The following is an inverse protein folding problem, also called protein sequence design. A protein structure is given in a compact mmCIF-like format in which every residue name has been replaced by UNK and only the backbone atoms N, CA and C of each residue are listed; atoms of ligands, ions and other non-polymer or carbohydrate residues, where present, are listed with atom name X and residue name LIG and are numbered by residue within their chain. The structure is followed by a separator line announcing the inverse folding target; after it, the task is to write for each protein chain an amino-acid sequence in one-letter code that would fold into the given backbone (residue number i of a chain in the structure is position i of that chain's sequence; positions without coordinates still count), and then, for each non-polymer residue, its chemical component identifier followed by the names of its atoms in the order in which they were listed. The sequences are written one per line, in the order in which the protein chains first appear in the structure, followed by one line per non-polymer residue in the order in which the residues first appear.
data_IF_773940373345
#
_entry.id   IF_773940373345
#
_cell.length_a   1.000
_cell.length_b   1.000
_cell.length_c   1.000
_cell.angle_alpha   90.00
_cell.angle_beta   90.00
_cell.angle_gamma   90.00
#
_symmetry.space_group_name_H-M   'P 1'
#
loop_
_entity.id
_entity.type
_entity.pdbx_description
1 polymer ?
#
# COMPACT_ATOMS: atom_id res chain seq x y z
N UNK A 1 8.88 5.18 -2.54
CA UNK A 1 8.59 3.73 -2.10
C UNK A 1 8.90 2.43 -2.69
N UNK A 2 9.65 1.60 -2.16
CA UNK A 2 10.16 -0.03 -2.79
C UNK A 2 9.49 -1.12 -2.35
N UNK A 3 9.54 -2.08 -2.91
CA UNK A 3 9.34 -2.96 -2.70
C UNK A 3 9.57 -3.49 -1.10
N UNK A 4 8.81 -3.44 -0.37
CA UNK A 4 8.87 -4.45 1.02
C UNK A 4 8.69 -2.91 1.61
N UNK A 5 8.45 -2.05 1.43
CA UNK A 5 8.29 -0.69 2.57
C UNK A 5 6.62 -1.39 3.01
N UNK A 6 6.61 -0.86 4.27
CA UNK A 6 5.39 -0.62 5.30
C UNK A 6 4.77 0.41 4.68
N UNK A 7 3.81 0.61 4.28
CA UNK A 7 2.92 2.00 4.00
C UNK A 7 1.52 1.99 4.75
N UNK A 8 0.99 3.29 4.42
CA UNK A 8 -0.69 3.32 5.22
C UNK A 8 -0.97 4.68 4.09
N UNK A 9 -2.49 4.35 3.89
CA UNK A 9 -3.12 5.22 3.11
C UNK A 9 -3.43 6.50 3.73
N UNK A 10 -3.36 7.65 3.16
CA UNK A 10 -3.84 9.07 3.77
C UNK A 10 -4.92 9.80 2.88
N UNK A 11 -5.36 10.63 3.69
CA UNK A 11 -6.34 11.60 3.25
C UNK A 11 -7.44 10.57 2.99
N UNK A 12 -7.85 9.82 4.33
CA UNK A 12 -8.78 8.93 4.49
C UNK A 12 -9.72 8.51 5.51
N UNK A 13 -10.54 8.59 5.66
CA UNK A 13 -11.47 8.45 7.49
C UNK A 13 -10.84 6.70 7.96
N UNK A 14 -10.92 5.64 6.59
CA UNK A 14 -10.31 4.52 7.34
C UNK A 14 -9.09 4.00 6.63
N UNK A 15 -7.95 4.13 7.59
CA UNK A 15 -6.56 4.26 7.14
C UNK A 15 -6.31 2.58 6.40
N UNK A 16 -5.67 2.47 5.36
CA UNK A 16 -5.33 0.89 4.94
C UNK A 16 -3.47 0.41 5.34
N UNK A 17 -3.19 0.03 6.07
CA UNK A 17 -2.06 -0.48 6.11
C UNK A 17 -1.37 -2.06 5.35
N UNK A 18 -0.44 -1.82 4.49
CA UNK A 18 0.27 -2.64 3.73
C UNK A 18 2.03 -2.53 3.76
N UNK A 19 2.17 -3.79 3.10
CA UNK A 19 3.42 -3.71 2.20
C UNK A 19 3.64 -3.54 1.26
N UNK A 20 4.33 -2.63 0.43
CA UNK A 20 4.75 -2.74 -0.83
C UNK A 20 4.72 -3.87 -1.65
N UNK A 21 4.16 -4.18 -2.79
CA UNK A 21 4.70 -5.27 -3.65
C UNK A 21 4.89 -5.21 -5.01
N UNK A 22 5.16 -4.22 -5.47
CA UNK A 22 5.23 -3.76 -7.06
C UNK A 22 4.93 -2.35 -6.80
N UNK A 23 5.66 -1.82 -7.51
CA UNK A 23 5.94 -0.45 -7.73
C UNK A 23 6.10 0.04 -9.51
N UNK A 24 5.04 0.91 -10.13
CA UNK A 24 5.46 0.87 -11.37
C UNK A 24 5.15 2.39 -11.57
N UNK A 25 5.47 3.54 -12.21
CA UNK A 25 6.06 4.67 -12.28
C UNK A 25 5.42 5.75 -11.00
N UNK A 26 3.86 5.69 -10.94
CA UNK A 26 3.17 6.15 -9.82
C UNK A 26 1.84 5.66 -9.31
N UNK A 27 1.73 4.28 -9.74
CA UNK A 27 1.14 3.48 -8.79
C UNK A 27 2.12 2.53 -7.89
N UNK A 28 1.77 2.44 -6.78
CA UNK A 28 1.88 1.54 -6.13
C UNK A 28 0.88 0.13 -5.57
N UNK A 29 1.43 -0.78 -5.43
CA UNK A 29 0.53 -1.97 -5.19
C UNK A 29 0.79 -2.06 -4.28
N UNK A 30 -0.13 -2.78 -3.07
CA UNK A 30 0.09 -3.22 -1.88
C UNK A 30 -0.12 -4.73 -1.29
N UNK A 31 -0.26 -5.34 -0.47
CA UNK A 31 -0.59 -6.31 0.18
C UNK A 31 -1.10 -5.80 1.63
N UNK A 32 -2.59 -5.68 1.27
CA UNK A 32 -3.51 -5.09 2.57
C UNK A 32 -3.25 -6.21 3.99
N UNK A 33 -3.08 -6.00 5.21
CA UNK A 33 -2.39 -6.49 6.62
C UNK A 33 -3.84 -7.43 6.37
N UNK A 34 -4.84 -6.56 6.60
CA UNK A 34 -6.20 -7.26 6.99
C UNK A 34 -6.81 -8.42 5.91
N UNK A 35 -5.68 -8.17 4.54
CA UNK A 35 -6.56 -9.39 3.97
C UNK A 35 -6.70 -11.16 4.22
N UNK A 36 -7.62 -11.65 3.68
CA UNK A 36 -7.89 -12.52 3.89
C UNK A 36 -6.84 -13.71 3.84
N UNK A 37 -6.78 -13.69 1.99
CA UNK A 37 -5.71 -14.06 1.04
C UNK A 37 -4.39 -13.29 0.51
N UNK A 38 -3.54 -14.19 0.03
CA UNK A 38 -2.40 -12.95 -0.35
C UNK A 38 -2.62 -12.62 -1.49
N UNK A 39 -3.94 -12.76 -2.33
CA UNK A 39 -4.33 -12.65 -3.39
C UNK A 39 -4.81 -11.17 -3.70
N UNK A 40 -5.26 -11.04 -2.66
CA UNK A 40 -6.26 -9.56 -2.40
C UNK A 40 -4.77 -8.01 -2.05
N UNK A 41 -4.38 -7.64 -3.73
CA UNK A 41 -3.82 -6.60 -3.31
C UNK A 41 -4.35 -5.42 -4.28
N UNK A 42 -4.02 -4.15 -3.86
CA UNK A 42 -4.54 -3.11 -3.66
C UNK A 42 -3.60 -2.14 -4.40
N UNK A 43 -4.47 -1.00 -4.94
CA UNK A 43 -3.50 -0.17 -6.34
C UNK A 43 -3.75 1.12 -5.38
N UNK A 44 -2.62 2.26 -5.90
CA UNK A 44 -2.70 3.59 -5.03
C UNK A 44 -1.67 4.18 -5.70
N UNK A 45 -1.90 5.19 -6.05
CA UNK A 45 -1.15 6.48 -6.23
C UNK A 45 0.10 6.27 -5.17
N UNK A 46 1.10 6.84 -5.48
CA UNK A 46 1.77 7.36 -4.27
C UNK A 46 1.65 8.24 -3.68
N UNK A 47 1.32 9.16 -4.19
CA UNK A 47 0.90 10.21 -3.38
C UNK A 47 -0.25 10.07 -2.41
N UNK A 48 -1.09 9.56 -2.73
CA UNK A 48 -1.61 8.68 -1.54
C UNK A 48 -1.68 7.80 -0.54
N UNK A 49 -0.04 7.55 0.21
CA UNK A 49 0.36 6.76 1.12
C UNK A 49 1.37 7.28 1.36
N UNK A 50 1.57 6.90 2.68
CA UNK A 50 2.75 7.46 3.34
C UNK A 50 3.63 5.53 3.83
N UNK A 51 5.39 6.00 3.94
CA UNK A 51 6.14 5.32 4.56
C UNK A 51 5.87 4.80 5.62
N UNK A 52 5.70 3.72 6.48
CA UNK A 52 5.48 3.82 7.61
C UNK A 52 6.13 2.96 8.55
N UNK A 53 7.04 3.70 9.65
CA UNK A 53 8.02 3.01 10.40
C UNK A 53 7.94 1.88 11.26
#
# INVERSE_FOLDING_TARGET
MNIGDRVQTINTLCPISGTVVEVYDNLIVISDDDAETDDDRLEFHESDLEVTL
#
